data_IF_024321246401
#
_entry.id   IF_024321246401
#
_cell.length_a   1.000
_cell.length_b   1.000
_cell.length_c   1.000
_cell.angle_alpha   90.00
_cell.angle_beta   90.00
_cell.angle_gamma   90.00
#
_symmetry.space_group_name_H-M   'P 1'
#
loop_
_entity.id
_entity.type
_entity.pdbx_description
1 polymer ?
#
# COMPACT_ATOMS: atom_id res chain seq x y z
N UNK A 1 -23.50 -33.44 -29.77
CA UNK A 1 -22.96 -32.70 -30.04
C UNK A 1 -22.99 -31.47 -29.44
N UNK A 2 -22.37 -30.69 -28.32
CA UNK A 2 -22.56 -29.40 -27.83
C UNK A 2 -21.56 -29.01 -27.99
N UNK A 3 -20.98 -27.89 -28.17
CA UNK A 3 -20.08 -26.70 -28.60
C UNK A 3 -20.23 -25.86 -27.79
N UNK A 4 -19.32 -25.81 -26.51
CA UNK A 4 -18.86 -24.81 -25.50
C UNK A 4 -18.28 -23.56 -26.10
N UNK A 5 -18.98 -22.54 -26.60
CA UNK A 5 -18.53 -21.26 -26.52
C UNK A 5 -17.97 -20.77 -25.73
N UNK A 6 -16.89 -20.43 -25.77
CA UNK A 6 -15.89 -19.83 -24.86
C UNK A 6 -16.00 -18.27 -25.03
N UNK A 7 -16.27 -17.75 -24.13
CA UNK A 7 -16.33 -16.37 -24.09
C UNK A 7 -14.95 -15.51 -23.59
N UNK A 8 -14.88 -14.27 -24.46
CA UNK A 8 -13.81 -13.82 -24.35
C UNK A 8 -13.90 -13.07 -23.80
N UNK A 9 -12.30 -11.92 -23.31
CA UNK A 9 -12.60 -11.31 -22.35
C UNK A 9 -13.21 -10.07 -22.46
N UNK A 10 -13.25 -9.74 -24.19
CA UNK A 10 -14.31 -8.37 -24.44
C UNK A 10 -15.80 -8.69 -23.75
N UNK A 11 -16.30 -9.81 -23.56
CA UNK A 11 -17.78 -9.97 -23.18
C UNK A 11 -18.29 -9.41 -21.65
N UNK A 12 -17.19 -9.17 -20.79
CA UNK A 12 -17.15 -8.56 -19.19
C UNK A 12 -16.99 -7.16 -19.12
N UNK A 13 -16.86 -6.61 -20.36
CA UNK A 13 -17.06 -4.76 -20.27
C UNK A 13 -18.34 -4.30 -20.07
N UNK A 14 -19.39 -4.52 -20.25
CA UNK A 14 -20.95 -4.22 -20.07
C UNK A 14 -21.71 -4.97 -19.18
N UNK A 15 -21.41 -4.81 -17.91
CA UNK A 15 -22.88 -4.85 -16.80
C UNK A 15 -22.49 -3.89 -15.28
N UNK A 16 -22.51 -2.26 -16.41
CA UNK A 16 -22.74 -1.05 -15.39
C UNK A 16 -24.48 -1.11 -14.85
N UNK A 17 -24.50 -1.37 -13.60
CA UNK A 17 -25.70 -1.31 -12.97
C UNK A 17 -25.77 0.65 -12.53
N UNK A 18 -26.67 0.87 -13.31
CA UNK A 18 -27.02 2.96 -13.08
C UNK A 18 -27.75 2.86 -11.81
N UNK A 19 -27.75 2.14 -10.15
CA UNK A 19 -28.06 2.92 -9.42
C UNK A 19 -27.69 3.16 -8.26
N UNK A 20 -26.76 4.43 -8.50
CA UNK A 20 -25.88 4.56 -6.85
C UNK A 20 -26.53 6.33 -6.91
N UNK A 21 -27.18 6.98 -5.79
CA UNK A 21 -27.08 8.46 -6.03
C UNK A 21 -26.41 8.77 -5.36
N UNK A 22 -25.96 9.95 -6.25
CA UNK A 22 -25.05 11.03 -5.93
C UNK A 22 -25.32 11.73 -4.19
N UNK A 23 -24.39 11.51 -3.51
CA UNK A 23 -24.13 12.45 -2.50
C UNK A 23 -22.26 13.05 -2.39
N UNK A 24 -23.11 14.22 -2.60
CA UNK A 24 -22.35 15.39 -2.73
C UNK A 24 -21.36 15.72 -1.42
N UNK A 25 -20.42 15.84 -1.48
CA UNK A 25 -19.67 15.73 -0.49
C UNK A 25 -18.28 16.82 -0.75
N UNK A 26 -17.78 18.00 -0.39
CA UNK A 26 -16.98 19.07 -1.23
C UNK A 26 -16.04 19.02 -1.70
N UNK A 27 -15.60 19.33 -2.86
CA UNK A 27 -14.68 19.28 -3.63
C UNK A 27 -13.01 20.41 -3.00
N UNK A 28 -11.80 19.37 -3.36
CA UNK A 28 -10.93 20.38 -3.65
C UNK A 28 -9.84 19.32 -3.37
N UNK A 29 -9.52 17.99 -3.32
CA UNK A 29 -8.68 16.79 -3.53
C UNK A 29 -8.67 15.43 -3.45
N UNK A 30 -10.37 15.25 -3.72
CA UNK A 30 -10.76 13.98 -3.98
C UNK A 30 -11.26 13.15 -5.46
N UNK A 31 -10.47 14.03 -5.60
CA UNK A 31 -10.60 13.85 -7.29
C UNK A 31 -8.94 12.56 -8.15
N UNK A 32 -8.04 12.78 -7.14
CA UNK A 32 -7.65 11.43 -7.68
C UNK A 32 -6.88 10.47 -6.42
N UNK A 33 -7.82 10.27 -5.25
CA UNK A 33 -8.26 9.12 -4.48
C UNK A 33 -9.01 7.81 -5.94
N UNK A 34 -8.55 7.04 -5.82
CA UNK A 34 -9.32 5.53 -6.66
C UNK A 34 -10.78 4.86 -5.76
N UNK A 35 -11.58 5.63 -6.63
CA UNK A 35 -12.96 5.35 -6.36
C UNK A 35 -13.38 3.93 -5.72
N UNK A 36 -13.04 3.01 -6.12
CA UNK A 36 -12.79 1.33 -5.99
C UNK A 36 -11.53 0.77 -4.99
N UNK A 37 -11.17 0.88 -4.20
CA UNK A 37 -10.29 0.27 -3.16
C UNK A 37 -10.28 -1.02 -3.35
N UNK A 38 -11.34 -1.72 -3.28
CA UNK A 38 -11.57 -2.98 -3.10
C UNK A 38 -10.97 -3.74 -4.29
N UNK A 39 -10.75 -3.16 -5.78
CA UNK A 39 -10.06 -4.23 -6.87
C UNK A 39 -8.53 -3.77 -6.68
N UNK A 40 -7.88 -3.51 -6.11
CA UNK A 40 -6.45 -3.52 -5.11
C UNK A 40 -6.27 -4.12 -4.55
N UNK A 41 -5.18 -5.20 -4.39
CA UNK A 41 -3.95 -5.48 -3.83
C UNK A 41 -3.34 -4.37 -2.51
N UNK A 42 -3.61 -4.70 -1.19
CA UNK A 42 -3.08 -4.05 0.08
C UNK A 42 -1.64 -2.93 -0.84
N UNK A 43 -0.75 -3.57 -1.21
CA UNK A 43 0.40 -3.46 -1.13
C UNK A 43 0.53 -2.11 -2.22
N UNK A 44 -0.12 -2.31 -3.35
CA UNK A 44 -0.35 -1.69 -4.53
C UNK A 44 -1.08 -0.35 -4.51
N UNK A 45 -2.37 -0.54 -3.54
CA UNK A 45 -2.98 1.01 -3.24
C UNK A 45 -2.34 1.92 -2.29
N UNK A 46 -0.90 0.75 -1.34
CA UNK A 46 -0.61 1.52 -0.30
C UNK A 46 0.56 2.42 -1.15
N UNK A 47 1.38 1.80 -1.97
CA UNK A 47 2.07 2.58 -3.00
C UNK A 47 1.80 3.59 -3.72
N UNK A 48 0.43 3.10 -4.11
CA UNK A 48 -0.26 4.58 -5.30
C UNK A 48 -0.91 5.49 -4.04
N UNK A 49 -1.34 5.34 -2.37
CA UNK A 49 -1.13 6.35 -1.92
C UNK A 49 -0.06 7.41 -1.58
N UNK A 50 1.79 6.49 -1.11
CA UNK A 50 2.27 6.40 -0.87
C UNK A 50 2.62 8.06 -2.02
N UNK A 51 2.56 7.24 -3.33
CA UNK A 51 2.83 8.63 -4.92
C UNK A 51 1.74 9.57 -4.63
N UNK A 52 0.80 9.61 -4.88
CA UNK A 52 -0.33 10.22 -4.59
C UNK A 52 0.14 11.83 -3.58
N UNK A 53 0.57 11.32 -2.38
CA UNK A 53 0.47 12.18 -1.00
C UNK A 53 2.15 13.02 -0.88
N UNK A 54 3.17 12.48 -1.76
CA UNK A 54 4.44 12.53 -1.85
C UNK A 54 5.00 12.38 -0.64
N UNK A 55 4.63 11.24 -0.27
CA UNK A 55 5.48 10.62 1.23
C UNK A 55 6.32 9.77 1.00
N UNK A 56 8.05 9.92 2.04
CA UNK A 56 8.45 9.21 1.38
C UNK A 56 7.77 7.47 2.14
N UNK A 57 8.44 6.44 1.92
CA UNK A 57 7.91 5.45 2.18
C UNK A 57 9.03 4.97 3.24
N UNK A 58 10.16 5.01 3.16
CA UNK A 58 11.12 4.93 3.90
C UNK A 58 11.33 5.85 5.44
N UNK A 59 10.95 6.97 5.46
CA UNK A 59 10.53 7.69 6.40
C UNK A 59 8.74 7.39 7.03
N UNK A 60 8.94 6.56 8.02
CA UNK A 60 8.17 6.03 8.71
C UNK A 60 7.17 7.05 9.84
N UNK A 61 8.04 8.04 10.41
CA UNK A 61 7.18 9.22 10.65
C UNK A 61 6.16 10.25 9.48
N UNK A 62 6.88 10.54 8.42
CA UNK A 62 6.12 10.88 7.33
C UNK A 62 4.95 10.17 7.07
N UNK A 63 5.20 8.85 7.35
CA UNK A 63 4.10 7.82 6.18
C UNK A 63 3.15 7.98 7.32
N UNK A 64 3.37 7.78 8.83
CA UNK A 64 2.20 7.54 9.65
C UNK A 64 1.70 9.09 9.81
N UNK A 65 1.85 9.82 9.49
CA UNK A 65 1.07 11.34 10.34
C UNK A 65 0.02 11.30 8.88
N UNK A 66 0.26 10.75 7.76
CA UNK A 66 -0.89 11.23 6.88
C UNK A 66 -1.83 9.53 6.48
N UNK A 67 -1.05 8.56 6.92
CA UNK A 67 -1.67 7.27 6.66
C UNK A 67 -2.11 6.30 7.99
N UNK A 68 -3.17 6.18 8.07
CA UNK A 68 -3.49 5.30 9.51
C UNK A 68 -3.69 3.67 8.83
N UNK A 69 -3.36 2.90 9.60
CA UNK A 69 -3.85 1.46 8.89
C UNK A 69 -5.32 1.10 10.26
N UNK A 70 -6.22 0.15 9.82
CA UNK A 70 -6.76 -0.20 10.98
C UNK A 70 -7.38 -1.84 10.10
N UNK A 71 -7.93 -2.60 10.98
CA UNK A 71 -8.19 -3.46 10.48
C UNK A 71 -9.82 -3.17 10.41
N UNK A 72 -10.56 -4.04 9.61
CA UNK A 72 -12.24 -4.59 9.51
C UNK A 72 -12.18 -5.01 10.68
N UNK A 73 -13.82 -4.87 11.21
CA UNK A 73 -13.99 -5.63 12.57
C UNK A 73 -14.80 -6.65 12.09
N UNK A 74 -15.84 -6.51 11.14
CA UNK A 74 -16.47 -7.47 10.48
C UNK A 74 -16.07 -9.12 10.48
N UNK A 75 -17.01 -9.70 10.95
CA UNK A 75 -17.05 -11.48 10.95
C UNK A 75 -16.72 -11.86 9.66
N UNK A 76 -17.41 -11.60 8.44
CA UNK A 76 -17.92 -12.26 7.77
C UNK A 76 -16.68 -12.25 6.87
N UNK A 77 -16.66 -13.33 5.81
CA UNK A 77 -15.28 -13.71 4.50
C UNK A 77 -14.80 -12.54 3.84
N UNK A 78 -14.12 -12.00 4.24
CA UNK A 78 -13.61 -10.91 3.14
C UNK A 78 -13.10 -11.32 1.99
N UNK A 79 -13.57 -10.36 1.03
CA UNK A 79 -13.04 -10.46 -0.58
C UNK A 79 -12.31 -9.83 -1.37
N UNK A 80 -11.72 -9.13 -0.40
CA UNK A 80 -10.29 -8.10 -0.80
C UNK A 80 -9.75 -7.78 0.48
N UNK A 81 -8.21 -7.64 0.17
CA UNK A 81 -7.41 -7.06 1.02
C UNK A 81 -7.65 -5.93 2.04
N UNK A 82 -8.32 -4.94 1.02
CA UNK A 82 -8.93 -3.97 1.81
C UNK A 82 -10.27 -3.61 1.36
N UNK A 83 -11.24 -3.10 2.30
CA UNK A 83 -12.47 -2.79 2.98
C UNK A 83 -12.92 -1.27 2.10
N UNK A 84 -12.11 -0.73 2.96
CA UNK A 84 -12.59 0.74 2.84
C UNK A 84 -11.14 1.46 2.79
N UNK A 85 -11.24 2.73 2.18
CA UNK A 85 -10.26 3.85 1.95
C UNK A 85 -11.69 5.25 2.77
N UNK A 86 -10.76 6.09 3.91
CA UNK A 86 -11.60 7.13 4.73
C UNK A 86 -10.78 7.92 4.75
N UNK A 87 -11.23 9.45 4.40
CA UNK A 87 -10.57 11.01 4.87
C UNK A 87 -10.97 10.79 6.49
N UNK A 88 -9.95 11.08 7.11
CA UNK A 88 -9.77 11.48 8.59
C UNK A 88 -9.52 13.17 8.88
N UNK A 89 -10.05 13.53 9.69
CA UNK A 89 -9.92 14.72 10.12
C UNK A 89 -8.61 15.08 10.13
N UNK A 90 -8.23 15.99 9.30
CA UNK A 90 -6.51 16.52 9.64
C UNK A 90 -5.54 15.82 8.24
N UNK A 91 -6.20 15.99 7.14
CA UNK A 91 -5.23 15.25 5.94
C UNK A 91 -4.88 14.04 6.17
N UNK A 92 -5.38 13.05 6.63
CA UNK A 92 -5.26 11.79 7.14
C UNK A 92 -6.21 10.89 6.44
N UNK A 93 -5.48 9.75 5.46
CA UNK A 93 -6.20 8.68 5.21
C UNK A 93 -6.47 7.48 5.86
N UNK A 94 -7.33 7.00 6.42
CA UNK A 94 -7.85 5.49 7.01
C UNK A 94 -8.19 4.43 5.95
N UNK A 95 -6.93 3.88 6.32
CA UNK A 95 -7.07 2.61 5.13
C UNK A 95 -7.37 1.14 6.11
N UNK A 96 -8.77 0.55 5.89
CA UNK A 96 -8.88 -0.73 6.64
C UNK A 96 -8.48 -1.74 5.73
N UNK A 97 -8.10 -3.13 6.57
CA UNK A 97 -7.07 -3.70 5.91
C UNK A 97 -8.09 -5.21 6.63
N UNK A 98 -8.51 -6.27 6.04
CA UNK A 98 -9.28 -7.13 6.15
C UNK A 98 -8.41 -8.65 6.51
N UNK A 99 -7.00 -8.57 6.40
CA UNK A 99 -6.09 -9.83 6.98
C UNK A 99 -4.75 -9.12 7.97
N UNK A 100 -4.44 -9.86 8.46
CA UNK A 100 -3.55 -9.86 9.33
C UNK A 100 -3.92 -8.33 10.56
N UNK A 101 -5.54 -8.32 10.89
CA UNK A 101 -5.53 -7.36 11.80
C UNK A 101 -6.24 -8.36 13.29
N UNK A 102 -5.79 -7.83 14.31
CA UNK A 102 -5.73 -8.21 15.81
C UNK A 102 -7.85 -8.19 16.19
N UNK A 103 -8.56 -7.26 14.87
CA UNK A 103 -10.07 -7.37 15.35
C UNK A 103 -10.62 -8.22 13.34
N UNK A 104 -11.58 -8.38 13.79
CA UNK A 104 -12.22 -8.93 12.21
C UNK A 104 -12.39 -10.52 12.28
N UNK A 105 -12.60 -11.41 11.19
CA UNK A 105 -12.82 -12.91 11.06
C UNK A 105 -11.60 -13.78 11.24
N UNK A 106 -10.36 -12.82 10.80
CA UNK A 106 -9.13 -13.60 10.41
C UNK A 106 -8.14 -13.29 12.54
N UNK A 107 -8.59 -12.89 13.15
CA UNK A 107 -8.08 -12.75 14.78
C UNK A 107 -7.85 -13.64 15.46
N UNK A 108 -6.71 -13.80 15.94
CA UNK A 108 -6.23 -14.60 16.99
C UNK A 108 -7.24 -14.16 18.39
N UNK A 109 -7.59 -13.05 18.41
CA UNK A 109 -8.50 -12.90 19.81
C UNK A 109 -10.11 -14.09 19.90
N UNK A 110 -10.46 -13.77 21.31
CA UNK A 110 -11.11 -14.95 21.36
C UNK A 110 -12.58 -14.48 20.85
N UNK A 111 -13.39 -15.25 20.66
CA UNK A 111 -14.85 -14.72 19.83
C UNK A 111 -15.57 -13.42 20.65
N UNK A 112 -15.79 -13.98 21.98
CA UNK A 112 -16.46 -13.27 22.62
C UNK A 112 -15.84 -11.61 22.60
N UNK A 113 -14.57 -11.86 22.47
CA UNK A 113 -13.88 -10.29 22.77
C UNK A 113 -14.40 -9.44 20.99
N UNK A 114 -14.21 -9.93 20.30
CA UNK A 114 -14.98 -9.82 19.28
C UNK A 114 -16.39 -9.14 18.85
N UNK A 115 -16.77 -10.04 19.85
CA UNK A 115 -18.41 -9.61 19.65
C UNK A 115 -18.67 -8.10 20.21
N UNK A 116 -17.83 -8.14 21.52
CA UNK A 116 -17.94 -7.23 22.27
C UNK A 116 -17.39 -5.39 21.56
N UNK A 117 -16.73 -6.08 21.11
CA UNK A 117 -16.02 -4.84 19.75
C UNK A 117 -17.26 -4.44 18.62
N UNK A 118 -17.82 -5.36 18.29
CA UNK A 118 -18.94 -5.12 17.82
C UNK A 118 -19.67 -4.59 17.71
N UNK A 119 -20.36 -5.19 19.44
CA UNK A 119 -21.28 -4.30 20.41
C UNK A 119 -20.95 -2.54 20.60
N UNK A 120 -19.98 -2.22 20.23
CA UNK A 120 -19.03 -0.99 21.51
C UNK A 120 -19.92 -0.56 20.27
N UNK A 121 -20.13 1.23 21.13
CA UNK A 121 -20.97 2.31 19.62
C UNK A 121 -19.36 2.87 19.33
N UNK A 122 -19.51 3.41 18.27
CA UNK A 122 -18.34 3.81 17.27
C UNK A 122 -17.53 5.32 18.09
N UNK A 123 -18.74 6.06 18.73
CA UNK A 123 -18.44 7.04 19.74
C UNK A 123 -17.56 7.23 20.66
N UNK A 124 -18.14 6.14 21.57
CA UNK A 124 -17.60 5.57 22.94
C UNK A 124 -16.64 4.64 23.03
N UNK A 125 -16.27 4.11 22.54
CA UNK A 125 -15.47 2.19 22.03
C UNK A 125 -14.12 3.25 21.94
N UNK A 126 -13.27 2.12 23.14
CA UNK A 126 -11.67 2.37 23.38
C UNK A 126 -10.95 1.06 22.71
N UNK A 127 -12.10 0.42 22.58
CA UNK A 127 -11.43 -1.22 21.99
C UNK A 127 -10.79 -1.33 20.81
N UNK A 128 -11.56 -1.03 19.77
CA UNK A 128 -11.01 -1.12 18.14
C UNK A 128 -9.89 0.25 18.08
N UNK A 129 -10.10 1.69 18.64
CA UNK A 129 -8.85 2.47 18.93
C UNK A 129 -7.22 1.51 19.22
N UNK A 130 -7.35 1.03 20.07
CA UNK A 130 -6.43 0.78 20.82
C UNK A 130 -5.94 -0.63 20.26
N UNK A 131 -6.65 -1.71 19.63
CA UNK A 131 -6.11 -2.60 18.72
C UNK A 131 -5.83 -1.85 17.37
N UNK A 132 -6.10 -0.78 16.97
CA UNK A 132 -5.60 -0.10 15.44
C UNK A 132 -4.76 0.42 15.90
N UNK A 133 -4.34 0.80 16.85
CA UNK A 133 -2.82 1.18 16.72
C UNK A 133 -1.28 0.25 16.63
N UNK A 134 -1.88 -0.90 17.47
CA UNK A 134 -1.40 -2.03 16.93
C UNK A 134 -1.22 -2.05 15.46
N UNK A 135 -2.41 -2.87 14.82
CA UNK A 135 -2.59 -2.84 13.57
C UNK A 135 -1.61 -2.14 12.78
N UNK A 136 -2.09 -0.87 12.85
CA UNK A 136 -1.47 0.40 12.11
C UNK A 136 0.42 -0.23 11.75
N UNK A 137 0.89 -0.56 13.10
CA UNK A 137 2.24 -0.62 13.64
C UNK A 137 2.54 -2.02 12.50
N UNK A 138 1.90 -3.20 12.86
CA UNK A 138 2.13 -4.18 12.57
C UNK A 138 2.27 -4.10 10.58
N UNK A 139 1.06 -3.60 10.22
CA UNK A 139 1.03 -3.50 8.63
C UNK A 139 1.49 -2.32 7.39
N UNK A 140 2.52 -1.32 9.04
CA UNK A 140 3.64 -0.34 8.26
C UNK A 140 4.90 -1.92 8.30
N UNK A 141 5.44 -2.32 9.29
CA UNK A 141 6.24 -2.98 9.28
C UNK A 141 6.16 -4.25 8.18
N UNK A 142 5.08 -4.74 7.92
CA UNK A 142 4.52 -5.64 6.87
C UNK A 142 5.14 -4.95 5.04
N UNK A 143 4.64 -3.89 5.11
CA UNK A 143 4.83 -3.29 4.40
C UNK A 143 5.90 -3.05 3.93
N UNK A 144 6.66 -2.31 4.75
CA UNK A 144 8.33 -2.41 4.75
C UNK A 144 8.95 -3.44 4.54
N UNK A 145 8.83 -4.79 5.09
CA UNK A 145 9.44 -5.71 5.06
C UNK A 145 9.06 -5.87 3.59
N UNK A 146 8.09 -5.77 2.81
CA UNK A 146 7.35 -6.28 1.77
C UNK A 146 8.43 -5.59 0.75
N UNK A 147 8.25 -4.23 0.60
CA UNK A 147 9.22 -3.54 -0.10
C UNK A 147 10.60 -3.38 -0.20
N UNK A 148 11.10 -3.75 1.36
CA UNK A 148 12.52 -4.02 1.09
C UNK A 148 13.53 -5.05 -0.05
N UNK A 149 12.34 -6.12 -0.47
CA UNK A 149 12.34 -7.28 -0.97
C UNK A 149 12.60 -6.61 -2.42
N UNK A 150 11.95 -5.73 -2.82
CA UNK A 150 11.52 -4.81 -4.23
C UNK A 150 12.12 -4.26 -4.61
N UNK A 151 13.65 -4.15 -5.66
CA UNK A 151 14.62 -3.35 -5.91
C UNK A 151 13.57 -2.26 -6.64
N UNK A 152 12.61 -2.87 -7.57
CA UNK A 152 12.71 -2.17 -8.91
C UNK A 152 11.21 -1.01 -8.36
N UNK A 153 10.49 -1.26 -7.10
CA UNK A 153 10.03 -0.26 -6.34
C UNK A 153 10.60 0.90 -5.53
N UNK A 154 11.64 0.21 -5.28
CA UNK A 154 12.73 1.33 -4.38
C UNK A 154 13.93 2.26 -5.48
N UNK A 155 13.75 1.51 -6.35
CA UNK A 155 14.47 2.20 -7.28
C UNK A 155 13.94 3.65 -7.74
N UNK A 156 14.99 4.79 -7.29
CA UNK A 156 14.91 6.52 -8.05
C UNK A 156 16.00 6.68 -9.01
N UNK A 157 15.53 7.32 -10.05
CA UNK A 157 15.76 7.65 -11.52
C UNK A 157 17.06 8.37 -11.22
N UNK A 158 17.36 9.12 -9.90
CA UNK A 158 18.78 9.59 -9.21
C UNK A 158 20.33 8.71 -9.13
N UNK A 159 18.79 6.87 -8.18
CA UNK A 159 20.08 6.30 -7.78
C UNK A 159 20.29 6.52 -6.20
N UNK A 160 19.63 7.46 -6.28
CA UNK A 160 20.28 8.03 -4.32
C UNK A 160 19.42 6.70 -3.60
N UNK A 161 18.78 5.76 -3.86
CA UNK A 161 18.46 4.65 -3.21
C UNK A 161 19.93 3.94 -2.37
N UNK A 162 19.52 3.31 -1.11
CA UNK A 162 20.45 2.76 -0.44
C UNK A 162 21.06 2.29 -1.52
N UNK A 163 20.27 0.74 -1.96
CA UNK A 163 21.06 -0.14 -3.03
C UNK A 163 21.63 0.10 -3.79
N UNK A 164 21.49 1.09 -4.60
CA UNK A 164 21.78 1.55 -6.20
C UNK A 164 23.49 2.29 -5.34
N UNK A 165 23.11 3.06 -4.06
CA UNK A 165 24.44 3.68 -3.70
C UNK A 165 25.51 2.56 -3.36
N UNK A 166 25.10 1.81 -2.53
CA UNK A 166 26.22 0.11 -2.20
C UNK A 166 26.45 0.30 -3.98
N UNK A 167 25.74 -0.26 -4.64
CA UNK A 167 26.58 -0.58 -6.24
C UNK A 167 27.28 0.01 -6.80
N UNK A 168 26.81 1.51 -6.63
CA UNK A 168 27.77 2.52 -6.51
C UNK A 168 29.21 2.34 -6.19
N UNK A 169 29.02 2.55 -5.08
CA UNK A 169 30.34 2.16 -4.18
C UNK A 169 31.26 0.98 -4.85
N UNK A 170 30.57 -0.37 -4.96
CA UNK A 170 31.59 -1.42 -5.41
C UNK A 170 32.07 -1.21 -6.59
N UNK A 171 31.32 -0.22 -7.68
CA UNK A 171 32.03 -0.23 -8.88
C UNK A 171 32.88 1.10 -8.87
N UNK A 172 33.16 1.78 -7.36
CA UNK A 172 33.80 3.26 -7.84
C UNK A 172 33.23 4.58 -7.81
N UNK A 173 31.94 4.29 -8.03
CA UNK A 173 30.90 5.60 -8.56
C UNK A 173 30.55 5.81 -6.88
N UNK A 174 30.97 5.69 -5.89
CA UNK A 174 30.13 6.52 -4.54
C UNK A 174 29.77 7.69 -4.91
N UNK A 175 30.68 8.56 -5.16
CA UNK A 175 30.42 9.99 -5.48
C UNK A 175 29.50 10.40 -6.64
N UNK A 176 28.63 11.57 -6.17
CA UNK A 176 27.60 11.46 -7.14
C UNK A 176 27.78 12.62 -8.67
N UNK A 177 29.54 13.10 -8.13
CA UNK A 177 29.83 14.19 -9.09
C UNK A 177 30.75 12.79 -9.92
N UNK A 178 31.26 12.30 -9.69
CA UNK A 178 32.30 11.21 -10.59
C UNK A 178 30.95 10.68 -11.57
N UNK A 179 29.56 10.57 -11.31
CA UNK A 179 28.47 9.55 -12.12
C UNK A 179 28.22 10.89 -13.39
N UNK A 180 28.39 11.94 -13.01
CA UNK A 180 28.17 12.92 -14.49
C UNK A 180 29.43 12.99 -15.66
N UNK A 181 30.39 12.83 -14.96
CA UNK A 181 31.54 12.60 -15.97
C UNK A 181 31.84 11.44 -16.44
N UNK A 182 31.32 10.51 -16.62
CA UNK A 182 31.07 9.03 -16.93
C UNK A 182 30.37 9.04 -18.32
N UNK A 183 31.70 8.44 -19.65
CA UNK A 183 30.80 8.71 -20.42
C UNK A 183 29.85 7.58 -21.00
N UNK A 184 29.38 6.68 -19.89
CA UNK A 184 28.78 5.40 -19.86
C UNK A 184 27.56 5.30 -19.66
N UNK A 185 26.28 5.52 -19.59
CA UNK A 185 24.75 5.72 -19.03
C UNK A 185 25.12 4.85 -17.26
N UNK A 186 24.79 5.30 -16.46
CA UNK A 186 25.38 4.72 -15.44
C UNK A 186 24.23 3.73 -14.80
N UNK A 187 23.13 3.88 -15.50
CA UNK A 187 21.81 2.70 -15.73
C UNK A 187 22.80 1.61 -16.19
N UNK A 188 23.78 1.44 -17.21
CA UNK A 188 24.30 0.57 -17.75
C UNK A 188 25.38 0.08 -16.66
N UNK A 189 26.01 0.59 -15.81
CA UNK A 189 27.04 0.56 -14.94
C UNK A 189 26.80 -0.25 -14.11
N UNK A 190 25.57 0.19 -13.62
CA UNK A 190 24.65 -0.91 -12.51
C UNK A 190 24.34 -2.56 -12.89
N UNK A 191 24.00 -2.35 -13.76
CA UNK A 191 24.13 -3.96 -14.65
C UNK A 191 25.35 -5.09 -14.70
N UNK A 192 26.30 -3.94 -14.51
CA UNK A 192 27.55 -4.95 -14.73
C UNK A 192 28.34 -4.78 -13.00
N UNK A 193 28.13 -3.96 -12.33
CA UNK A 193 28.10 -3.72 -10.95
C UNK A 193 28.80 -5.05 -10.86
N UNK A 194 28.01 -6.21 -10.48
CA UNK A 194 28.64 -7.58 -10.18
C UNK A 194 29.84 -8.19 -10.98
N UNK A 195 29.97 -7.98 -11.97
CA UNK A 195 31.03 -8.39 -12.84
C UNK A 195 32.26 -7.90 -12.28
N UNK A 196 32.02 -6.11 -11.96
CA UNK A 196 33.18 -5.33 -11.75
C UNK A 196 34.02 -5.48 -10.37
N UNK A 197 33.11 -5.76 -9.41
CA UNK A 197 33.47 -5.94 -8.41
C UNK A 197 33.80 -7.06 -8.18
N UNK A 198 33.91 -8.15 -9.01
CA UNK A 198 34.49 -9.45 -9.19
C UNK A 198 35.55 -9.74 -9.34
N UNK A 199 36.82 -8.96 -10.21
CA UNK A 199 38.23 -8.96 -10.63
C UNK A 199 39.43 -8.67 -9.01
#
# INVERSE_FOLDING_TARGET
MGTTERSTAADLATSVDPDVPDGMGSDNDAGMLPKNVRGYNFYQLVELLHNISDLDPEDEASTSSKLLFGANPGLGFAASDVTALDAVAGDRLRLETTFFGMSGAQSPLPGFFLEDILTESEETGLRKPFLDFFNHRLLTLIYQIWRKYRYYIRFREDASDGFSAQLFALVGLADENLRGDTPINWCKMLSYAGVLAGR
#
